data_IF_367237614307
#
_entry.id   IF_367237614307
#
_cell.length_a   1.000
_cell.length_b   1.000
_cell.length_c   1.000
_cell.angle_alpha   90.00
_cell.angle_beta   90.00
_cell.angle_gamma   90.00
#
_symmetry.space_group_name_H-M   'P 1'
#
loop_
_entity.id
_entity.type
_entity.pdbx_description
1 polymer ?
#
# COMPACT_ATOMS: atom_id res chain seq x y z
N UNK A 1 15.76 -0.03 -16.39
CA UNK A 1 16.53 0.07 -15.94
C UNK A 1 17.77 1.04 -16.80
N UNK A 2 18.13 1.24 -17.45
CA UNK A 2 18.35 2.55 -18.81
C UNK A 2 18.28 3.49 -18.49
N UNK A 3 17.30 3.92 -18.45
CA UNK A 3 17.02 5.27 -17.88
C UNK A 3 17.41 5.65 -16.57
N UNK A 4 16.80 4.88 -15.34
CA UNK A 4 17.20 4.93 -14.39
C UNK A 4 18.78 5.36 -14.36
N UNK A 5 19.65 4.83 -14.56
CA UNK A 5 20.96 4.35 -15.18
C UNK A 5 21.36 6.22 -15.55
N UNK A 6 20.64 6.38 -16.37
CA UNK A 6 20.76 8.16 -17.01
C UNK A 6 20.16 9.14 -16.56
N UNK A 7 19.55 9.02 -14.88
CA UNK A 7 19.14 9.80 -14.04
C UNK A 7 17.61 9.89 -13.90
N UNK A 8 16.76 9.13 -15.02
CA UNK A 8 15.16 9.40 -14.48
C UNK A 8 15.17 8.78 -13.26
N UNK A 9 14.55 10.05 -12.91
CA UNK A 9 13.82 9.19 -10.91
C UNK A 9 12.43 8.68 -11.22
N UNK A 10 12.78 7.38 -10.65
CA UNK A 10 12.00 6.24 -10.80
C UNK A 10 11.64 5.39 -9.63
N UNK A 11 9.90 5.36 -9.04
CA UNK A 11 9.97 4.68 -8.23
C UNK A 11 8.81 3.76 -8.78
N UNK A 12 8.05 3.02 -7.42
CA UNK A 12 7.22 2.45 -7.87
C UNK A 12 6.20 2.64 -6.43
N UNK A 13 4.87 2.26 -7.09
CA UNK A 13 3.74 2.56 -5.45
C UNK A 13 2.81 1.57 -5.84
N UNK A 14 3.12 0.88 -4.46
CA UNK A 14 2.19 -0.28 -4.61
C UNK A 14 1.17 -0.83 -3.23
N UNK A 15 0.14 -1.35 -3.68
CA UNK A 15 -0.39 -1.86 -2.18
C UNK A 15 0.11 -2.89 -1.60
N UNK A 16 1.78 -3.80 -2.12
CA UNK A 16 2.52 -4.75 -1.70
C UNK A 16 3.64 -4.22 -0.50
N UNK A 17 3.38 -5.18 0.29
CA UNK A 17 4.46 -4.46 1.59
C UNK A 17 6.09 -5.37 1.07
N UNK A 18 7.01 -4.82 1.88
CA UNK A 18 8.39 -5.44 1.68
C UNK A 18 8.35 -6.71 0.70
N UNK A 19 7.76 -7.38 2.23
CA UNK A 19 7.96 -8.89 1.88
C UNK A 19 7.55 -9.33 0.19
N UNK A 20 6.55 -8.57 -0.21
CA UNK A 20 6.15 -8.88 -1.76
C UNK A 20 6.89 -8.42 -3.03
N UNK A 21 7.06 -6.94 -2.15
CA UNK A 21 7.26 -5.81 -3.55
C UNK A 21 9.22 -6.14 -4.06
N UNK A 22 9.83 -6.93 -3.07
CA UNK A 22 11.06 -7.33 -3.45
C UNK A 22 11.36 -8.30 -4.17
N UNK A 23 10.48 -9.38 -4.04
CA UNK A 23 10.53 -10.19 -5.12
C UNK A 23 10.20 -9.58 -6.70
N UNK A 24 8.98 -8.95 -6.73
CA UNK A 24 8.66 -8.78 -7.83
C UNK A 24 9.69 -7.70 -8.64
N UNK A 25 9.89 -6.53 -7.54
CA UNK A 25 11.07 -5.74 -8.85
C UNK A 25 12.55 -6.50 -8.24
N UNK A 26 12.52 -7.34 -8.45
CA UNK A 26 14.33 -7.74 -7.88
C UNK A 26 15.19 -7.06 -9.45
N UNK A 27 14.68 -7.10 -10.41
CA UNK A 27 15.13 -7.50 -11.52
C UNK A 27 15.05 -5.41 -11.84
N UNK A 28 14.85 -4.59 -10.83
CA UNK A 28 14.48 -3.38 -10.94
C UNK A 28 15.98 -2.72 -10.07
N UNK A 29 16.92 -1.61 -11.06
CA UNK A 29 17.71 -0.92 -10.09
C UNK A 29 17.23 0.08 -9.58
N UNK A 30 16.61 0.00 -9.04
CA UNK A 30 15.50 1.30 -8.28
C UNK A 30 16.70 2.15 -7.09
N UNK A 31 16.81 3.66 -7.27
CA UNK A 31 17.30 4.09 -6.70
C UNK A 31 16.66 4.83 -5.27
N UNK A 32 15.47 5.35 -5.73
CA UNK A 32 14.52 6.00 -5.08
C UNK A 32 13.80 5.18 -4.12
N UNK A 33 13.26 5.36 -3.10
CA UNK A 33 12.24 4.75 -2.03
C UNK A 33 11.38 4.41 -2.66
N UNK A 34 10.72 2.89 -3.02
CA UNK A 34 9.32 2.56 -3.21
C UNK A 34 8.04 3.26 -2.50
N UNK A 35 6.94 3.12 -2.63
CA UNK A 35 5.69 3.39 -1.74
C UNK A 35 4.72 2.27 -1.97
N UNK A 36 4.92 1.79 -0.96
CA UNK A 36 4.22 0.59 -0.56
C UNK A 36 3.16 0.83 0.67
N UNK A 37 2.22 -0.25 0.84
CA UNK A 37 1.39 -0.64 1.67
C UNK A 37 0.33 0.34 1.46
N UNK A 38 -0.32 1.12 0.20
CA UNK A 38 -0.37 2.40 -0.29
C UNK A 38 -0.29 3.59 0.02
N UNK A 39 1.32 3.19 0.51
CA UNK A 39 1.57 4.44 0.53
C UNK A 39 2.18 4.65 2.01
N UNK A 40 1.22 3.80 3.18
CA UNK A 40 1.93 4.05 4.47
C UNK A 40 3.42 3.96 4.68
N UNK A 41 3.94 3.02 4.02
CA UNK A 41 5.17 3.26 3.91
C UNK A 41 6.14 3.82 2.68
N UNK A 42 7.85 4.25 2.42
CA UNK A 42 8.51 4.40 2.20
C UNK A 42 9.79 3.55 2.46
N UNK A 43 10.09 3.04 1.44
CA UNK A 43 11.35 1.51 1.23
C UNK A 43 12.20 2.02 0.62
N UNK A 44 13.33 1.86 1.04
CA UNK A 44 14.26 2.16 0.28
C UNK A 44 14.97 0.56 0.34
N UNK A 45 14.81 0.25 -0.73
CA UNK A 45 15.17 -1.45 -1.76
C UNK A 45 16.81 -1.58 -1.34
N UNK A 46 17.75 -0.29 -1.76
CA UNK A 46 18.80 -0.60 -1.72
C UNK A 46 19.30 -0.96 -0.74
N UNK A 47 19.00 0.31 0.81
CA UNK A 47 19.67 0.16 2.01
C UNK A 47 18.55 -0.87 2.98
N UNK A 48 17.62 -1.56 2.43
CA UNK A 48 16.73 -2.67 3.28
C UNK A 48 16.47 -1.99 4.45
N UNK A 49 15.92 -0.52 4.57
CA UNK A 49 14.92 -0.10 5.61
C UNK A 49 14.19 0.88 5.02
N UNK A 50 13.05 1.26 6.09
CA UNK A 50 12.09 2.16 6.18
C UNK A 50 12.79 4.09 5.74
N UNK A 51 12.44 4.47 4.71
CA UNK A 51 12.72 5.87 4.83
C UNK A 51 11.68 6.48 5.10
N UNK A 52 10.52 6.52 5.58
CA UNK A 52 9.43 7.39 6.16
C UNK A 52 8.09 6.76 5.69
N UNK A 53 7.22 7.13 7.13
CA UNK A 53 5.99 6.08 6.92
C UNK A 53 5.24 7.25 7.18
N UNK A 54 3.62 6.90 7.24
CA UNK A 54 2.39 7.76 7.94
C UNK A 54 1.60 6.76 8.69
N UNK A 55 2.16 5.93 10.17
CA UNK A 55 1.30 5.81 10.61
C UNK A 55 -0.40 6.41 11.33
N UNK A 56 -1.21 5.35 11.51
CA UNK A 56 -2.36 5.88 12.53
C UNK A 56 -1.77 6.60 13.65
N UNK A 57 -2.75 7.35 13.96
CA UNK A 57 -2.45 7.74 15.42
C UNK A 57 -2.83 6.76 16.47
N UNK A 58 -2.09 6.75 17.98
CA UNK A 58 -2.59 6.09 18.97
C UNK A 58 -3.93 6.23 19.34
N UNK A 59 -4.63 6.95 19.40
CA UNK A 59 -5.64 7.31 19.50
C UNK A 59 -6.52 7.41 18.65
N UNK A 60 -6.40 7.18 17.61
CA UNK A 60 -6.92 6.46 15.78
C UNK A 60 -7.02 4.65 15.96
N UNK A 61 -6.13 4.22 15.83
CA UNK A 61 -5.79 2.79 16.26
C UNK A 61 -6.40 2.16 17.55
N UNK A 62 -6.84 2.94 18.47
CA UNK A 62 -6.83 2.04 19.60
C UNK A 62 -8.57 2.48 19.90
N UNK A 63 -9.10 3.61 19.32
CA UNK A 63 -10.34 3.36 18.51
C UNK A 63 -10.91 2.39 17.77
N UNK A 64 -10.12 2.42 16.62
CA UNK A 64 -10.21 0.82 15.81
C UNK A 64 -10.01 -0.38 16.58
N UNK A 65 -9.10 -0.62 16.98
CA UNK A 65 -9.06 -1.88 18.14
C UNK A 65 -10.58 -1.94 18.96
N UNK A 66 -11.04 -0.84 19.53
CA UNK A 66 -11.97 -0.61 20.14
C UNK A 66 -13.64 -1.72 19.66
N UNK A 67 -13.59 -0.72 18.26
CA UNK A 67 -14.30 -1.78 17.54
C UNK A 67 -14.33 -2.88 17.16
N UNK A 68 -13.05 -3.64 16.68
CA UNK A 68 -12.75 -4.99 16.38
C UNK A 68 -13.28 -5.63 17.48
N UNK A 69 -12.72 -5.01 19.11
CA UNK A 69 -13.25 -5.83 20.46
C UNK A 69 -14.19 -6.08 20.51
N UNK A 70 -15.39 -5.31 20.43
CA UNK A 70 -16.64 -5.34 20.61
C UNK A 70 -17.66 -5.93 19.35
N UNK A 71 -16.85 -6.17 18.40
CA UNK A 71 -17.82 -7.18 17.48
C UNK A 71 -16.62 -8.60 17.74
N UNK A 72 -16.15 -8.81 18.78
CA UNK A 72 -15.71 -10.53 19.25
C UNK A 72 -15.00 -10.50 17.75
N UNK A 73 -14.31 -9.45 17.28
CA UNK A 73 -13.49 -10.14 16.29
C UNK A 73 -12.20 -8.99 15.97
N UNK A 74 -10.77 -9.84 16.13
CA UNK A 74 -9.56 -8.95 15.96
C UNK A 74 -8.79 -8.90 15.01
N UNK A 75 -8.29 -7.75 14.55
CA UNK A 75 -7.74 -7.81 12.95
C UNK A 75 -5.85 -8.31 13.01
N UNK A 76 -5.36 -8.78 11.85
CA UNK A 76 -3.79 -8.52 11.76
C UNK A 76 -3.41 -6.78 12.27
N UNK A 77 -2.63 -7.02 12.94
CA UNK A 77 -2.14 -5.01 13.57
C UNK A 77 -0.42 -5.59 12.68
N UNK A 78 -0.29 -4.51 12.17
CA UNK A 78 1.00 -3.93 12.03
C UNK A 78 1.50 -2.76 12.07
N UNK A 79 2.66 -3.34 12.58
CA UNK A 79 3.09 -1.54 13.15
C UNK A 79 4.70 -2.27 13.30
N UNK A 80 5.68 -0.85 12.95
CA UNK A 80 6.98 -0.49 12.52
C UNK A 80 7.84 -0.43 13.43
N UNK A 81 8.49 -1.86 13.43
CA UNK A 81 9.67 -2.47 15.15
C UNK A 81 11.42 -1.78 14.09
N UNK A 82 11.65 -1.16 14.65
CA UNK A 82 13.19 -0.70 13.57
C UNK A 82 12.70 -0.53 12.24
N UNK A 83 13.64 -1.87 11.60
CA UNK A 83 13.63 -2.16 9.57
C UNK A 83 12.71 -3.23 9.76
N UNK A 84 11.82 -3.71 10.48
CA UNK A 84 10.62 -4.66 10.27
C UNK A 84 9.31 -4.52 10.23
N UNK A 85 8.20 -4.89 9.56
CA UNK A 85 6.73 -5.03 10.29
C UNK A 85 7.09 -6.07 10.72
N UNK A 86 6.30 -5.68 12.02
CA UNK A 86 5.27 -6.97 13.06
C UNK A 86 4.32 -6.61 12.88
N UNK A 87 3.50 -8.15 12.29
CA UNK A 87 2.76 -8.43 12.27
C UNK A 87 1.51 -9.07 13.37
N UNK A 88 1.05 -8.33 14.24
CA UNK A 88 0.36 -9.31 15.80
C UNK A 88 -0.78 -9.60 14.89
N UNK A 89 -1.33 -10.68 15.76
CA UNK A 89 -2.61 -11.43 15.52
C UNK A 89 -3.02 -11.75 17.26
N UNK A 90 -4.64 -12.24 17.24
CA UNK A 90 -4.52 -12.83 18.78
C UNK A 90 -5.01 -14.01 18.39
N UNK A 91 -5.88 -14.17 17.37
CA UNK A 91 -6.29 -15.62 17.19
C UNK A 91 -7.09 -15.17 15.48
N UNK A 92 -7.09 -16.37 15.03
CA UNK A 92 -7.55 -16.17 13.67
C UNK A 92 -9.24 -16.47 13.80
N UNK A 93 -10.26 -15.38 13.37
CA UNK A 93 -11.56 -15.19 13.30
C UNK A 93 -12.36 -16.39 12.15
N UNK A 94 -11.64 -16.22 10.81
CA UNK A 94 -11.92 -16.97 9.72
C UNK A 94 -10.83 -17.66 8.73
N UNK A 95 -11.06 -18.99 7.86
CA UNK A 95 -10.02 -19.98 8.23
C UNK A 95 -8.64 -19.55 7.07
N UNK A 96 -9.27 -18.30 6.24
CA UNK A 96 -8.74 -17.21 5.19
C UNK A 96 -7.54 -16.70 6.03
N UNK A 97 -7.63 -16.24 6.90
CA UNK A 97 -6.70 -15.01 7.97
C UNK A 97 -5.33 -16.24 8.45
N UNK A 98 -5.62 -17.54 8.64
CA UNK A 98 -4.55 -18.67 9.08
C UNK A 98 -4.08 -18.76 7.54
N UNK A 99 -4.58 -19.30 6.76
CA UNK A 99 -3.77 -19.34 5.29
C UNK A 99 -3.15 -18.06 4.76
N UNK A 100 -3.66 -16.97 5.31
CA UNK A 100 -2.91 -15.99 4.88
C UNK A 100 -1.28 -15.56 5.97
N UNK A 101 -1.58 -16.07 7.36
CA UNK A 101 -0.29 -16.04 7.58
C UNK A 101 0.42 -17.08 7.46
N UNK A 102 -0.13 -18.31 7.45
CA UNK A 102 1.04 -19.05 6.69
C UNK A 102 1.47 -18.53 5.68
N UNK A 103 1.08 -18.19 4.39
CA UNK A 103 1.85 -17.87 3.45
C UNK A 103 3.23 -17.14 3.15
N UNK A 104 2.84 -16.30 4.52
CA UNK A 104 3.66 -15.19 4.72
C UNK A 104 4.32 -15.07 5.68
N UNK A 105 4.15 -15.86 6.01
CA UNK A 105 5.13 -15.95 7.80
C UNK A 105 6.67 -16.98 7.37
N UNK A 106 7.58 -16.27 7.74
CA UNK A 106 8.98 -16.30 7.29
C UNK A 106 9.27 -15.85 5.84
N UNK A 107 8.22 -14.86 5.44
CA UNK A 107 9.32 -13.97 4.60
C UNK A 107 10.17 -12.87 5.41
N UNK A 108 11.14 -12.08 4.31
CA UNK A 108 12.22 -11.41 5.20
C UNK A 108 11.01 -10.24 5.16
N UNK A 109 11.68 -9.52 6.04
CA UNK A 109 10.92 -8.15 6.56
C UNK A 109 9.88 -7.95 6.79
N UNK A 110 9.09 -9.00 7.57
CA UNK A 110 7.46 -9.08 7.90
C UNK A 110 7.87 -10.90 8.71
N UNK A 111 7.53 -9.95 10.03
CA UNK A 111 7.36 -11.06 11.39
C UNK A 111 6.00 -10.88 11.88
N UNK A 112 5.24 -12.51 12.11
CA UNK A 112 4.57 -12.77 12.81
C UNK A 112 4.50 -12.99 14.09
N UNK A 113 3.46 -12.09 15.18
CA UNK A 113 3.41 -12.74 16.42
C UNK A 113 2.18 -12.57 17.14
N UNK A 114 1.78 -13.72 17.43
CA UNK A 114 0.42 -14.35 18.16
C UNK A 114 0.30 -13.77 19.35
N UNK A 115 0.01 -12.79 19.95
CA UNK A 115 -0.36 -11.61 20.61
C UNK A 115 -1.06 -11.62 21.31
N UNK A 116 -1.53 -10.55 22.40
CA UNK A 116 -2.66 -9.65 22.71
C UNK A 116 -2.52 -8.16 22.25
N UNK A 117 -3.74 -8.11 21.11
CA UNK A 117 -3.87 -6.68 20.48
C UNK A 117 -3.73 -5.46 21.91
N UNK A 118 -2.40 -5.23 22.00
CA UNK A 118 -2.61 -4.05 23.30
C UNK A 118 -1.32 -2.85 22.37
N UNK A 119 -2.64 -1.30 22.11
CA UNK A 119 -0.95 -0.59 21.80
C UNK A 119 -0.63 0.54 22.90
N UNK A 120 0.37 0.90 22.95
CA UNK A 120 1.07 1.91 23.33
C UNK A 120 1.27 3.10 22.72
N UNK A 121 1.81 4.10 23.23
CA UNK A 121 1.60 5.26 22.49
C UNK A 121 2.99 6.00 21.79
N UNK A 122 4.15 4.63 22.31
CA UNK A 122 5.37 4.23 21.46
C UNK A 122 5.42 3.68 20.08
N UNK A 123 3.98 3.27 20.23
CA UNK A 123 4.23 2.02 18.66
C UNK A 123 3.60 3.00 18.09
N UNK A 124 4.30 2.23 16.65
CA UNK A 124 3.66 2.69 15.23
C UNK A 124 3.02 2.26 14.47
N UNK A 125 1.67 1.93 14.83
CA UNK A 125 0.78 1.36 13.98
C UNK A 125 0.43 1.65 12.64
N UNK A 126 0.82 1.20 11.65
CA UNK A 126 0.58 1.25 9.95
C UNK A 126 -0.24 1.05 9.26
N UNK A 127 -0.66 -0.68 10.04
CA UNK A 127 -2.09 -1.20 9.06
C UNK A 127 -3.05 -2.12 9.61
N UNK A 128 -3.96 -1.88 9.47
CA UNK A 128 -4.76 -3.17 9.87
C UNK A 128 -5.72 -4.12 8.69
N UNK A 129 -5.44 -5.30 9.08
CA UNK A 129 -6.08 -6.23 7.78
C UNK A 129 -7.08 -7.03 8.58
N UNK A 130 -7.82 -7.68 8.17
CA UNK A 130 -9.20 -8.46 8.41
C UNK A 130 -9.27 -9.02 7.76
N UNK A 131 -10.01 -10.61 7.36
CA UNK A 131 -10.75 -10.93 6.37
C UNK A 131 -11.85 -11.81 7.15
N UNK A 132 -13.18 -12.06 6.44
CA UNK A 132 -14.18 -12.95 6.46
C UNK A 132 -15.36 -12.30 5.81
N UNK A 133 -16.35 -13.17 6.26
CA UNK A 133 -17.67 -12.66 5.38
C UNK A 133 -18.49 -11.36 5.39
N UNK A 134 -18.87 -11.21 4.29
CA UNK A 134 -19.49 -9.83 3.98
C UNK A 134 -20.03 -9.19 5.68
N UNK A 135 -20.75 -10.21 5.76
CA UNK A 135 -21.73 -10.18 7.10
C UNK A 135 -21.15 -9.19 8.17
N UNK A 136 -19.92 -10.00 8.22
CA UNK A 136 -18.96 -9.59 9.23
C UNK A 136 -18.43 -8.05 9.40
N UNK A 137 -17.66 -8.12 8.05
CA UNK A 137 -16.78 -6.84 7.65
C UNK A 137 -17.59 -5.86 6.95
N UNK A 138 -18.64 -5.55 6.40
CA UNK A 138 -19.04 -4.52 6.14
C UNK A 138 -19.76 -3.80 7.92
N UNK A 139 -20.19 -4.15 8.51
CA UNK A 139 -20.46 -3.71 10.02
C UNK A 139 -19.50 -2.94 10.43
N UNK A 140 -18.17 -3.65 10.86
CA UNK A 140 -16.73 -3.18 10.93
C UNK A 140 -16.06 -1.92 9.90
N UNK A 141 -16.33 -1.98 8.57
CA UNK A 141 -15.85 -0.54 7.71
C UNK A 141 -16.61 0.32 8.25
N UNK A 142 -18.01 -0.08 8.02
CA UNK A 142 -19.05 0.88 8.01
C UNK A 142 -18.74 2.38 9.70
N UNK A 143 -18.12 1.27 10.99
CA UNK A 143 -17.85 2.24 11.94
C UNK A 143 -16.89 2.70 11.79
N UNK A 144 -15.60 1.92 11.36
CA UNK A 144 -14.45 2.29 11.17
C UNK A 144 -13.70 3.45 10.09
N UNK A 145 -14.31 3.27 8.97
CA UNK A 145 -14.66 4.74 8.17
C UNK A 145 -15.10 5.98 8.82
N UNK A 146 -15.95 6.07 10.17
CA UNK A 146 -16.06 7.11 10.83
C UNK A 146 -15.35 7.67 11.76
N UNK A 147 -14.02 7.21 12.06
CA UNK A 147 -13.47 7.36 13.09
C UNK A 147 -11.72 8.72 12.13
N UNK A 148 -12.16 9.40 12.70
CA UNK A 148 -11.01 10.60 12.12
C UNK A 148 -9.56 10.39 12.03
N UNK A 149 -8.92 10.93 11.39
CA UNK A 149 -7.65 10.21 10.73
C UNK A 149 -7.27 8.96 10.13
N UNK A 150 -8.16 7.41 10.38
CA UNK A 150 -8.67 6.96 9.16
C UNK A 150 -8.90 6.83 7.78
N UNK A 151 -8.66 6.00 7.16
CA UNK A 151 -9.02 5.62 5.97
C UNK A 151 -9.39 3.85 6.13
N UNK A 152 -10.50 3.62 5.48
CA UNK A 152 -11.04 2.32 5.02
C UNK A 152 -11.09 1.45 3.97
N UNK A 153 -10.61 0.76 3.57
CA UNK A 153 -10.79 -0.18 2.22
C UNK A 153 -11.80 -1.30 2.59
N UNK A 154 -12.69 -1.90 1.90
CA UNK A 154 -13.44 -2.75 1.74
C UNK A 154 -13.79 -3.33 0.73
N UNK A 155 -13.14 -4.80 0.61
CA UNK A 155 -13.36 -5.80 -1.41
C UNK A 155 -13.32 -6.56 -0.96
N UNK A 156 -13.95 -7.53 -2.02
CA UNK A 156 -14.02 -8.89 -2.10
C UNK A 156 -12.85 -9.59 -2.72
N UNK A 157 -12.76 -10.48 -2.39
CA UNK A 157 -10.82 -10.91 -2.48
C UNK A 157 -11.40 -12.09 -3.92
N UNK A 158 -10.94 -11.77 -5.20
CA UNK A 158 -10.98 -12.49 -6.40
C UNK A 158 -10.47 -13.89 -6.76
N UNK A 159 -10.46 -14.57 -5.15
CA UNK A 159 -9.59 -15.92 -5.21
C UNK A 159 -10.78 -16.91 -4.58
N UNK A 160 -11.50 -15.82 -3.43
CA UNK A 160 -11.23 -16.58 -2.18
C UNK A 160 -13.40 -15.94 -2.12
N UNK A 161 -14.13 -16.95 -1.60
CA UNK A 161 -15.64 -15.79 -0.94
C UNK A 161 -15.33 -14.98 0.28
N UNK A 162 -14.18 -14.11 0.12
CA UNK A 162 -14.04 -13.43 1.33
C UNK A 162 -13.77 -11.79 1.27
N UNK A 163 -14.24 -11.14 2.38
CA UNK A 163 -14.20 -9.66 1.92
C UNK A 163 -12.79 -9.58 2.64
N UNK A 164 -12.19 -8.82 2.54
CA UNK A 164 -10.68 -7.64 3.30
C UNK A 164 -11.49 -6.62 3.49
N UNK A 165 -11.09 -6.03 5.23
CA UNK A 165 -11.01 -4.76 5.16
C UNK A 165 -9.52 -4.25 5.92
N UNK A 166 -9.36 -3.29 5.15
CA UNK A 166 -8.09 -2.69 5.51
C UNK A 166 -8.00 -1.62 5.76
N UNK A 167 -7.25 -0.77 6.85
CA UNK A 167 -7.50 -0.02 8.03
C UNK A 167 -6.29 0.56 7.82
N UNK A 168 -5.84 2.09 7.70
CA UNK A 168 -4.45 2.71 7.48
C UNK A 168 -4.98 4.05 7.82
N UNK A 169 -4.16 5.20 7.93
CA UNK A 169 -4.18 6.19 7.97
C UNK A 169 -4.60 7.26 6.86
N UNK A 170 -5.60 8.12 7.11
CA UNK A 170 -5.79 9.01 6.26
C UNK A 170 -4.55 9.58 5.09
N UNK A 171 -4.01 9.94 6.18
CA UNK A 171 -2.18 10.63 5.20
C UNK A 171 -1.63 9.20 4.57
N UNK A 172 -2.18 8.31 4.46
CA UNK A 172 -1.51 7.17 4.15
C UNK A 172 -2.11 7.27 2.13
N UNK A 173 -1.95 7.49 1.03
CA UNK A 173 -2.25 7.44 0.43
C UNK A 173 -1.20 7.14 -0.59
N UNK A 174 -1.07 6.72 -2.20
CA UNK A 174 -0.45 6.82 -3.36
C UNK A 174 0.29 8.06 -3.53
N UNK A 175 -0.63 8.73 -3.99
CA UNK A 175 -0.91 10.43 -3.75
C UNK A 175 -0.27 11.29 -2.80
N UNK A 176 -0.19 11.32 -1.62
CA UNK A 176 0.14 12.10 -0.66
C UNK A 176 1.88 11.58 -0.53
N UNK A 177 2.50 9.98 -0.50
CA UNK A 177 3.76 9.75 -0.50
C UNK A 177 4.57 10.15 -1.53
N UNK A 178 3.49 10.22 -3.23
CA UNK A 178 4.22 10.44 -4.38
C UNK A 178 4.88 12.12 -4.26
N UNK A 179 3.93 13.20 -3.91
CA UNK A 179 4.09 14.32 -3.62
C UNK A 179 5.30 14.55 -2.50
N UNK A 180 5.04 13.71 -1.70
CA UNK A 180 5.80 13.72 -0.14
C UNK A 180 7.20 13.56 -0.83
N UNK A 181 7.31 12.52 -1.45
CA UNK A 181 8.92 12.13 -2.76
C UNK A 181 9.14 13.25 -3.58
N UNK A 182 8.28 13.69 -4.45
CA UNK A 182 8.21 14.57 -5.06
C UNK A 182 9.20 15.71 -4.61
N UNK A 183 8.80 16.38 -3.22
CA UNK A 183 9.61 17.33 -2.52
C UNK A 183 10.62 16.98 -1.94
N UNK A 184 10.92 15.64 -1.40
CA UNK A 184 12.26 15.27 -1.03
C UNK A 184 13.43 15.25 -1.78
N UNK A 185 13.00 15.04 -3.00
CA UNK A 185 13.76 15.06 -4.52
C UNK A 185 14.34 16.50 -5.28
N UNK A 186 13.31 17.28 -4.75
CA UNK A 186 13.23 18.72 -5.64
C UNK A 186 12.97 18.42 -7.20
N UNK A 187 11.94 17.59 -6.92
CA UNK A 187 11.41 16.70 -8.51
C UNK A 187 10.59 18.05 -9.05
N UNK A 188 10.62 18.54 -10.26
CA UNK A 188 10.01 19.78 -10.80
C UNK A 188 8.65 18.98 -11.59
N UNK A 189 8.78 18.00 -11.56
CA UNK A 189 7.54 16.96 -12.43
C UNK A 189 7.08 15.96 -11.98
N UNK A 190 5.62 15.22 -12.03
CA UNK A 190 5.84 13.79 -11.67
C UNK A 190 4.62 13.34 -13.08
N UNK A 191 5.01 12.29 -13.73
CA UNK A 191 4.08 11.60 -14.48
C UNK A 191 4.12 10.22 -13.56
N UNK A 192 2.58 10.05 -13.15
CA UNK A 192 2.44 8.69 -12.76
C UNK A 192 1.66 7.74 -13.69
N UNK A 193 1.57 6.54 -13.18
CA UNK A 193 1.20 5.44 -14.38
C UNK A 193 -0.02 4.60 -13.56
N UNK A 194 -0.96 3.94 -14.19
CA UNK A 194 -1.36 3.23 -12.98
C UNK A 194 -3.01 2.32 -13.55
N UNK A 195 -3.45 1.58 -13.00
CA UNK A 195 -4.44 0.59 -13.28
C UNK A 195 -6.03 0.59 -12.77
N UNK A 196 -5.67 0.93 -11.73
CA UNK A 196 -6.86 0.62 -10.28
C UNK A 196 -7.07 1.70 -9.53
N UNK A 197 -8.67 1.13 -8.87
CA UNK A 197 -9.26 2.31 -8.25
C UNK A 197 -8.53 3.21 -6.97
N UNK A 198 -7.29 2.31 -6.35
CA UNK A 198 -6.48 2.97 -5.42
C UNK A 198 -5.08 3.43 -6.36
N UNK A 199 -4.80 3.74 -7.51
CA UNK A 199 -4.00 5.08 -8.15
C UNK A 199 -5.06 6.27 -8.41
N UNK A 200 -6.35 6.44 -8.64
CA UNK A 200 -6.99 6.83 -9.29
C UNK A 200 -6.65 8.35 -8.60
N UNK A 201 -5.88 8.99 -7.01
CA UNK A 201 -6.37 9.93 -6.37
C UNK A 201 -4.52 10.35 -6.93
N UNK A 202 -3.56 9.12 -7.06
CA UNK A 202 -2.30 9.67 -7.70
C UNK A 202 -2.47 10.04 -9.62
N UNK A 203 -3.04 9.08 -9.99
CA UNK A 203 -3.46 9.84 -11.21
C UNK A 203 -3.69 10.96 -11.43
N UNK A 204 -5.02 11.32 -10.69
CA UNK A 204 -5.26 12.86 -10.51
C UNK A 204 -4.27 13.89 -10.07
N UNK A 205 -3.41 13.50 -9.06
CA UNK A 205 -2.51 14.42 -8.44
C UNK A 205 -1.28 14.86 -8.86
N UNK A 206 -1.08 13.53 -9.82
CA UNK A 206 0.06 13.85 -10.97
C UNK A 206 0.44 14.76 -12.18
N UNK A 207 1.45 15.82 -12.37
CA UNK A 207 1.40 16.49 -13.21
C UNK A 207 1.22 16.00 -15.14
N UNK A 208 1.37 14.63 -15.15
CA UNK A 208 1.05 13.71 -15.87
C UNK A 208 0.12 12.63 -15.38
N UNK A 209 -0.77 12.10 -15.35
CA UNK A 209 -1.70 10.85 -15.00
C UNK A 209 -1.76 10.00 -16.00
N UNK A 210 -1.28 9.13 -16.40
CA UNK A 210 -1.10 7.89 -17.51
C UNK A 210 -1.98 6.53 -17.03
N UNK A 211 -2.94 6.10 -17.49
CA UNK A 211 -3.81 5.47 -16.92
C UNK A 211 -3.47 4.16 -18.29
N UNK A 212 -3.12 2.93 -18.06
CA UNK A 212 -2.74 1.66 -18.78
C UNK A 212 -4.04 1.21 -19.78
N UNK A 213 -3.74 0.71 -20.82
CA UNK A 213 -5.25 0.36 -21.74
C UNK A 213 -5.95 -0.59 -20.93
N UNK A 214 -5.76 -1.30 -20.27
CA UNK A 214 -6.42 -2.40 -19.62
C UNK A 214 -6.54 -1.97 -18.43
N UNK A 215 -6.76 -0.68 -17.75
CA UNK A 215 -6.63 0.06 -16.58
C UNK A 215 -8.26 0.02 -16.73
N UNK A 216 -8.88 0.29 -14.87
CA UNK A 216 -10.48 0.33 -14.39
C UNK A 216 -11.11 1.40 -15.24
N UNK A 217 -12.56 1.38 -15.72
CA UNK A 217 -12.61 3.13 -15.65
C UNK A 217 -12.75 3.92 -15.70
N UNK A 218 -12.93 4.03 -13.54
CA UNK A 218 -11.91 5.06 -13.05
C UNK A 218 -10.84 5.25 -13.45
N UNK A 219 -9.87 4.77 -13.59
CA UNK A 219 -8.33 5.41 -13.27
C UNK A 219 -8.16 5.56 -14.79
N UNK A 220 -8.63 5.26 -15.53
CA UNK A 220 -9.12 6.04 -17.13
C UNK A 220 -9.66 7.25 -17.08
N UNK A 221 -10.38 7.05 -16.70
CA UNK A 221 -11.29 8.79 -16.29
C UNK A 221 -10.51 9.81 -15.15
N UNK A 222 -9.91 9.40 -14.10
CA UNK A 222 -8.68 10.17 -13.48
C UNK A 222 -7.71 10.26 -14.29
N UNK A 223 -6.93 9.66 -15.09
CA UNK A 223 -5.71 10.10 -16.20
C UNK A 223 -6.27 11.51 -17.37
N UNK A 224 -4.93 12.18 -17.06
CA UNK A 224 -4.59 12.74 -18.62
C UNK A 224 -4.66 11.94 -20.13
N UNK A 225 -4.00 10.89 -19.88
CA UNK A 225 -3.78 10.05 -20.72
C UNK A 225 -4.27 8.55 -20.61
N UNK A 226 -4.53 7.69 -21.68
CA UNK A 226 -4.38 6.50 -22.03
C UNK A 226 -3.35 5.81 -22.69
N UNK A 227 -2.55 4.81 -22.40
CA UNK A 227 -1.39 4.31 -22.71
C UNK A 227 -1.43 3.29 -23.26
N UNK A 228 -0.48 2.16 -24.01
CA UNK A 228 -0.77 0.88 -23.84
C UNK A 228 -0.90 0.37 -23.28
N UNK A 229 -1.13 -1.11 -22.88
CA UNK A 229 -1.80 -2.18 -21.57
C UNK A 229 -0.80 -2.56 -21.41
N UNK A 230 -0.68 -3.12 -20.27
CA UNK A 230 0.61 -3.99 -19.18
C UNK A 230 0.83 -4.99 -20.15
N UNK A 231 0.11 -5.58 -21.12
CA UNK A 231 0.48 -6.70 -21.71
C UNK A 231 0.80 -6.45 -23.68
N UNK A 232 1.62 -4.71 -23.97
CA UNK A 232 1.74 -4.17 -24.78
C UNK A 232 2.73 -3.65 -24.46
N UNK A 233 3.35 -3.53 -23.25
CA UNK A 233 4.92 -2.74 -22.62
C UNK A 233 4.21 -1.22 -22.21
N UNK A 234 2.76 -0.65 -22.18
CA UNK A 234 2.84 0.28 -22.45
C UNK A 234 3.25 1.60 -21.56
N UNK A 235 3.82 1.42 -20.51
CA UNK A 235 4.75 1.84 -19.87
C UNK A 235 5.87 2.27 -20.15
N UNK A 236 6.25 1.21 -21.09
CA UNK A 236 8.00 0.84 -21.46
C UNK A 236 7.98 1.76 -22.27
N UNK A 237 7.15 1.69 -23.53
CA UNK A 237 6.68 2.62 -24.80
C UNK A 237 6.69 3.79 -24.69
N UNK A 238 5.64 4.07 -23.59
CA UNK A 238 5.80 5.66 -22.95
C UNK A 238 6.66 6.65 -22.83
N UNK A 239 7.83 5.53 -22.14
CA UNK A 239 9.15 6.23 -21.62
C UNK A 239 10.09 6.17 -23.00
N UNK A 240 9.97 5.41 -23.47
CA UNK A 240 11.04 5.06 -24.80
C UNK A 240 11.23 6.06 -25.44
N UNK A 241 10.91 7.26 -25.73
CA UNK A 241 11.14 8.73 -26.42
C UNK A 241 11.93 9.38 -25.66
N UNK A 242 11.93 8.98 -23.86
CA UNK A 242 13.42 9.70 -23.04
C UNK A 242 14.44 9.01 -23.60
N UNK A 243 14.57 8.14 -24.20
CA UNK A 243 16.22 7.81 -24.08
C UNK A 243 16.68 8.46 -25.12
N UNK A 244 16.13 9.01 -25.79
CA UNK A 244 17.03 10.11 -26.65
C UNK A 244 17.78 11.28 -26.30
N UNK A 245 16.68 11.48 -25.13
CA UNK A 245 16.67 13.22 -24.50
C UNK A 245 17.69 13.45 -23.61
N UNK A 246 17.77 12.06 -23.20
CA UNK A 246 18.74 11.73 -21.54
C UNK A 246 20.16 11.47 -22.23
#
# INVERSE_FOLDING_TARGET
>A
NHLIQKGLLFTVATARSPATACEVLSNLKLELPGILLNGAVLYDFRKRRFAGSAPMSYEAASKALAVYRQAGRMPFLYTLEDDEICVSYERFGHPAEERFCQERKGKAYKRFEQRELVLSPKDVPIYFTMMDKRTVVEPLYRKIQQIPGLKAAFYHDNYEDVYFLEVFSSQASKSLAVLRLKEMLGAGRVVAFGDNGNDVDMLAAADVGCAVGNASPEAKAAADQIIGSNTEDGVAEYLRPLMDKM
#
